data_IF_455115833677
#
_entry.id   IF_455115833677
#
_cell.length_a   1.000
_cell.length_b   1.000
_cell.length_c   1.000
_cell.angle_alpha   90.00
_cell.angle_beta   90.00
_cell.angle_gamma   90.00
#
_symmetry.space_group_name_H-M   'P 1'
#
loop_
_entity.id
_entity.type
_entity.pdbx_description
1 polymer ?
#
# COMPACT_ATOMS: atom_id res chain seq x y z
N UNK A 1 0.36 -4.02 -10.43
CA UNK A 1 2.32 -4.59 -10.23
C UNK A 1 1.99 -6.33 -11.18
N UNK A 2 1.56 -7.00 -9.74
CA UNK A 2 1.98 -7.94 -9.92
C UNK A 2 0.80 -8.97 -10.69
N UNK A 3 -0.10 -8.57 -11.19
CA UNK A 3 -0.76 -8.97 -12.55
C UNK A 3 -0.16 -8.73 -13.69
N UNK A 4 0.37 -7.61 -13.35
CA UNK A 4 0.85 -7.18 -14.83
C UNK A 4 2.54 -8.01 -15.47
N UNK A 5 2.92 -7.91 -13.93
CA UNK A 5 4.39 -9.34 -14.15
C UNK A 5 4.17 -10.69 -14.70
N UNK A 6 2.70 -11.02 -14.53
CA UNK A 6 2.94 -12.31 -14.87
C UNK A 6 2.08 -12.61 -16.56
N UNK A 7 2.07 -11.48 -16.87
CA UNK A 7 1.36 -10.84 -18.22
C UNK A 7 1.90 -10.54 -18.95
N UNK A 8 2.56 -9.20 -18.74
CA UNK A 8 3.19 -8.51 -19.96
C UNK A 8 4.55 -8.38 -19.51
N UNK A 9 5.01 -8.91 -18.36
CA UNK A 9 6.66 -9.12 -17.99
C UNK A 9 7.28 -8.06 -17.17
N UNK A 10 8.58 -8.15 -16.87
CA UNK A 10 9.03 -7.61 -15.63
C UNK A 10 9.32 -5.77 -16.04
N UNK A 11 9.26 -5.37 -17.16
CA UNK A 11 9.46 -3.79 -17.62
C UNK A 11 8.38 -3.25 -17.31
N UNK A 12 7.32 -3.46 -17.49
CA UNK A 12 6.15 -2.93 -17.56
C UNK A 12 5.75 -3.00 -16.12
N UNK A 13 5.69 -4.08 -15.21
CA UNK A 13 5.36 -4.39 -14.03
C UNK A 13 6.48 -3.57 -12.92
N UNK A 14 7.39 -2.94 -13.36
CA UNK A 14 8.19 -1.78 -13.26
C UNK A 14 7.93 -0.51 -12.85
N UNK A 15 7.48 -0.37 -14.37
CA UNK A 15 7.10 0.84 -14.79
C UNK A 15 5.50 1.52 -13.76
N UNK A 16 4.96 0.69 -14.00
CA UNK A 16 3.38 0.12 -13.06
C UNK A 16 3.54 -0.08 -11.74
N UNK A 17 4.52 -0.26 -11.10
CA UNK A 17 4.69 -0.14 -9.82
C UNK A 17 5.32 1.02 -9.63
N UNK A 18 6.48 1.47 -10.11
CA UNK A 18 7.27 3.02 -9.94
C UNK A 18 5.84 4.29 -9.76
N UNK A 19 5.31 4.14 -10.85
CA UNK A 19 3.81 5.24 -11.29
C UNK A 19 2.90 4.77 -10.30
N UNK A 20 2.55 3.87 -9.56
CA UNK A 20 1.48 3.21 -8.10
C UNK A 20 1.98 4.30 -6.88
N UNK A 21 3.73 4.30 -6.77
CA UNK A 21 4.47 4.48 -5.95
C UNK A 21 4.08 5.86 -5.62
N UNK A 22 5.08 6.36 -7.06
CA UNK A 22 5.11 8.08 -7.02
C UNK A 22 3.34 8.72 -6.91
N UNK A 23 2.85 8.54 -7.71
CA UNK A 23 1.36 9.20 -7.13
C UNK A 23 1.07 9.15 -5.52
N UNK A 24 1.61 8.32 -4.94
CA UNK A 24 0.91 7.93 -3.45
C UNK A 24 1.89 8.82 -2.87
N UNK A 25 3.02 9.03 -3.38
CA UNK A 25 4.07 9.67 -2.63
C UNK A 25 4.28 11.17 -2.63
N UNK A 26 3.72 11.62 -4.11
CA UNK A 26 3.57 12.63 -4.59
C UNK A 26 1.88 13.55 -4.16
N UNK A 27 1.27 12.32 -4.19
CA UNK A 27 -0.35 13.22 -3.36
C UNK A 27 -0.08 13.40 -1.80
N UNK A 28 0.67 13.36 -1.06
CA UNK A 28 0.86 13.58 0.27
C UNK A 28 1.90 14.67 0.59
N UNK A 29 2.75 14.52 -0.07
CA UNK A 29 3.83 15.32 -0.22
C UNK A 29 3.15 17.22 -1.09
N UNK A 30 2.49 16.99 -1.90
CA UNK A 30 1.80 18.38 -2.63
C UNK A 30 0.85 18.20 -1.54
N UNK A 31 0.35 17.70 -0.82
CA UNK A 31 -1.24 18.06 0.59
C UNK A 31 -0.26 18.87 2.13
N UNK A 32 0.75 18.17 2.04
CA UNK A 32 2.18 18.66 3.19
C UNK A 32 2.23 20.13 2.75
N UNK A 33 3.27 20.61 1.32
CA UNK A 33 3.49 21.53 1.04
C UNK A 33 2.38 22.66 1.10
N UNK A 34 0.79 22.42 0.91
CA UNK A 34 -0.12 22.80 0.79
C UNK A 34 -0.60 23.11 2.03
N UNK A 35 0.00 23.06 3.05
CA UNK A 35 -0.22 23.21 4.53
C UNK A 35 -1.37 22.72 5.62
N UNK A 36 -1.64 21.49 4.62
CA UNK A 36 -2.94 20.46 5.33
C UNK A 36 -2.43 20.06 6.63
N UNK A 37 -4.08 20.13 7.35
CA UNK A 37 -3.87 19.48 8.99
C UNK A 37 -3.47 18.04 8.60
N UNK A 38 -2.88 17.16 9.37
CA UNK A 38 -3.07 15.74 9.91
C UNK A 38 -3.54 15.01 9.33
N UNK A 39 -5.51 15.54 9.40
CA UNK A 39 -6.58 14.92 9.47
C UNK A 39 -6.54 14.53 8.12
N UNK A 40 -6.55 15.85 7.94
CA UNK A 40 -6.75 16.35 6.14
C UNK A 40 -5.71 15.68 5.14
N UNK A 41 -4.48 15.49 5.59
CA UNK A 41 -3.61 14.50 4.78
C UNK A 41 -3.88 12.88 5.03
N UNK A 42 -4.58 12.34 6.24
CA UNK A 42 -5.26 11.30 6.43
C UNK A 42 -6.30 10.95 5.06
N UNK A 43 -7.48 11.96 4.93
CA UNK A 43 -8.71 11.52 4.13
C UNK A 43 -7.97 11.81 2.45
N UNK A 44 -6.72 12.29 2.65
CA UNK A 44 -6.17 12.72 0.82
C UNK A 44 -5.63 11.14 0.44
N UNK A 45 -4.25 10.84 1.74
CA UNK A 45 -4.17 9.72 1.46
C UNK A 45 -5.19 8.53 1.16
N UNK A 46 -6.66 8.27 2.03
CA UNK A 46 -7.55 7.67 1.62
C UNK A 46 -8.17 7.69 0.48
N UNK A 47 -8.43 8.93 -0.11
CA UNK A 47 -9.14 9.15 -0.97
C UNK A 47 -8.24 8.46 -2.13
N UNK A 48 -6.95 8.46 -2.18
CA UNK A 48 -5.90 8.30 -3.52
C UNK A 48 -5.74 6.70 -3.23
N UNK A 49 -5.77 5.85 -2.53
CA UNK A 49 -6.15 4.47 -2.22
C UNK A 49 -7.23 4.36 -2.87
N UNK A 50 -8.49 4.48 -2.51
CA UNK A 50 -9.74 4.75 -2.82
C UNK A 50 -9.59 4.72 -4.35
N UNK A 51 -9.13 5.85 -4.92
CA UNK A 51 -9.12 6.21 -6.57
C UNK A 51 -8.11 5.30 -7.29
N UNK A 52 -7.32 4.62 -6.55
CA UNK A 52 -6.62 3.53 -7.30
C UNK A 52 -7.19 1.96 -7.33
N UNK A 53 -8.22 1.59 -6.05
CA UNK A 53 -8.79 0.55 -6.12
C UNK A 53 -10.17 0.68 -7.70
N UNK A 54 -10.53 1.79 -7.69
CA UNK A 54 -12.07 2.07 -8.52
C UNK A 54 -11.26 3.13 -9.39
N UNK A 55 -10.00 3.42 -10.13
CA UNK A 55 -9.85 3.87 -11.50
C UNK A 55 -10.92 3.95 -12.49
N UNK A 56 -11.00 4.91 -12.53
CA UNK A 56 -12.01 4.82 -14.13
C UNK A 56 -11.49 4.77 -14.85
N UNK A 57 -10.25 5.24 -15.16
CA UNK A 57 -9.69 4.55 -16.54
C UNK A 57 -9.38 3.09 -16.66
N UNK A 58 -9.75 2.41 -15.72
CA UNK A 58 -9.84 1.06 -15.75
C UNK A 58 -11.14 0.32 -15.35
N UNK A 59 -12.46 0.96 -15.77
CA UNK A 59 -13.49 0.78 -15.22
C UNK A 59 -14.16 -0.07 -13.99
N UNK A 60 -13.19 0.73 -13.12
CA UNK A 60 -13.44 0.33 -11.59
C UNK A 60 -12.53 -0.73 -11.45
N UNK A 61 -12.23 -1.33 -12.23
CA UNK A 61 -10.96 -2.32 -11.70
C UNK A 61 -10.13 -1.78 -11.38
N UNK A 62 -9.43 -2.00 -10.23
CA UNK A 62 -7.94 -1.45 -9.71
C UNK A 62 -7.16 -2.27 -9.26
N UNK A 63 -5.91 -2.23 -9.15
CA UNK A 63 -5.04 -3.06 -8.28
C UNK A 63 -5.26 -3.09 -6.40
N UNK A 64 -4.20 -3.72 -5.87
CA UNK A 64 -4.49 -3.91 -4.15
C UNK A 64 -4.12 -2.38 -3.79
N UNK A 65 -3.54 -1.73 -4.54
CA UNK A 65 -3.20 -0.32 -3.61
C UNK A 65 -1.67 -0.37 -2.45
N UNK A 66 -0.97 -1.85 -2.34
CA UNK A 66 -0.01 -2.18 -1.78
C UNK A 66 1.32 -0.90 -2.20
N UNK A 67 1.62 -1.00 -3.81
CA UNK A 67 2.82 0.17 -4.03
C UNK A 67 2.20 1.69 -3.55
N UNK A 68 0.82 2.23 -3.85
CA UNK A 68 0.57 3.08 -3.33
C UNK A 68 0.64 3.76 -1.86
N UNK A 69 0.13 2.59 -1.14
CA UNK A 69 -0.05 2.58 0.27
C UNK A 69 1.63 2.92 0.77
N UNK A 70 2.78 1.59 0.09
CA UNK A 70 4.13 2.16 0.45
C UNK A 70 4.42 3.89 0.06
N UNK A 71 4.45 4.28 -0.74
CA UNK A 71 4.63 5.65 -1.39
C UNK A 71 4.09 6.52 -0.13
N UNK A 72 2.63 6.74 0.31
CA UNK A 72 2.03 7.51 1.31
C UNK A 72 3.14 7.09 2.28
N UNK A 73 3.23 6.03 2.97
CA UNK A 73 3.96 5.65 4.15
C UNK A 73 5.18 6.41 4.30
N UNK A 74 5.93 6.34 2.81
CA UNK A 74 6.86 6.92 3.56
C UNK A 74 7.25 8.52 3.19
N UNK A 75 6.39 9.25 2.81
CA UNK A 75 6.15 10.42 3.02
C UNK A 75 5.46 11.00 4.31
N UNK A 76 4.48 10.42 4.88
CA UNK A 76 3.93 10.19 5.70
C UNK A 76 4.74 10.29 7.37
N UNK A 77 5.50 9.05 7.04
CA UNK A 77 6.61 8.71 8.36
C UNK A 77 8.12 8.85 8.23
N UNK A 78 8.64 9.18 6.90
CA UNK A 78 10.11 10.20 6.59
C UNK A 78 10.66 8.69 6.75
N UNK A 79 11.97 8.45 8.21
CA UNK A 79 12.86 7.44 8.63
C UNK A 79 12.06 5.76 8.66
N UNK A 80 11.18 5.81 10.09
CA UNK A 80 10.00 4.53 9.92
C UNK A 80 9.63 4.32 8.43
N UNK A 81 8.79 5.11 7.60
CA UNK A 81 8.15 4.81 6.42
C UNK A 81 9.56 4.02 5.46
N UNK A 82 10.83 4.39 5.59
CA UNK A 82 11.63 3.96 4.74
C UNK A 82 12.17 2.72 4.72
N UNK A 83 11.94 2.11 6.50
CA UNK A 83 12.51 1.11 6.91
C UNK A 83 11.40 -0.11 6.42
N UNK A 84 10.21 0.34 6.48
CA UNK A 84 9.01 -0.26 6.21
C UNK A 84 9.09 -0.44 4.68
N UNK A 85 9.21 0.35 3.81
CA UNK A 85 9.33 0.28 2.16
C UNK A 85 10.88 -0.86 1.96
N UNK A 86 11.56 -0.75 2.62
CA UNK A 86 12.58 -1.16 2.59
C UNK A 86 12.68 -2.88 2.61
N UNK A 87 11.99 -3.03 3.79
CA UNK A 87 11.47 -4.40 4.60
C UNK A 87 10.20 -5.04 3.85
N UNK A 88 9.32 -4.31 3.08
CA UNK A 88 8.64 -4.62 2.07
C UNK A 88 9.15 -5.47 0.94
N UNK A 89 9.77 -4.23 0.44
CA UNK A 89 11.09 -4.76 -1.09
C UNK A 89 11.95 -6.20 -0.85
N UNK A 90 12.64 -6.38 0.64
CA UNK A 90 13.01 -7.41 0.85
C UNK A 90 12.18 -8.53 1.06
N UNK A 91 10.73 -8.47 1.38
CA UNK A 91 10.01 -9.50 1.96
C UNK A 91 9.62 -9.94 0.20
N UNK A 92 9.35 -8.99 -0.60
CA UNK A 92 8.55 -9.00 -2.22
C UNK A 92 9.85 -10.15 -3.05
N UNK A 93 11.42 -9.79 -2.89
CA UNK A 93 12.57 -10.21 -3.19
C UNK A 93 12.57 -11.35 -2.56
N UNK A 94 12.20 -12.00 -1.78
CA UNK A 94 12.64 -13.45 -1.10
C UNK A 94 10.54 -13.98 -1.47
N UNK A 95 10.37 -12.99 -1.67
CA UNK A 95 8.69 -13.95 -2.34
C UNK A 95 8.39 -14.28 -3.67
N UNK A 96 9.34 -14.85 -4.25
CA UNK A 96 9.61 -16.14 -5.53
C UNK A 96 9.10 -17.63 -4.43
N UNK A 97 9.35 -17.66 -3.02
CA UNK A 97 8.70 -18.82 -2.65
C UNK A 97 7.06 -18.26 -2.03
N UNK A 98 6.75 -17.15 -2.10
CA UNK A 98 5.02 -16.86 -1.25
C UNK A 98 4.31 -16.36 -2.65
N UNK A 99 3.01 -16.97 -2.74
CA UNK A 99 2.14 -17.11 -3.80
C UNK A 99 1.99 -15.80 -3.74
N UNK A 100 1.55 -15.06 -2.58
CA UNK A 100 0.99 -13.67 -2.09
C UNK A 100 2.28 -12.68 -0.96
N UNK A 101 3.14 -12.13 -1.61
CA UNK A 101 4.02 -11.58 -0.92
C UNK A 101 3.23 -10.37 -0.40
N UNK A 102 2.23 -9.63 -0.76
CA UNK A 102 1.36 -8.38 -0.02
C UNK A 102 0.61 -8.90 1.70
N UNK A 103 0.34 -9.78 1.99
CA UNK A 103 0.19 -10.59 3.12
C UNK A 103 0.66 -10.40 4.20
N UNK A 104 2.18 -10.50 3.99
CA UNK A 104 3.01 -10.27 5.40
C UNK A 104 3.70 -8.73 5.49
N UNK A 105 3.89 -8.06 3.80
CA UNK A 105 4.72 -6.94 4.28
C UNK A 105 3.46 -5.72 4.63
N UNK A 106 2.30 -5.99 4.50
CA UNK A 106 1.13 -4.89 5.16
C UNK A 106 1.22 -5.34 6.32
N UNK A 107 0.56 -6.06 7.21
CA UNK A 107 1.08 -5.87 8.88
C UNK A 107 2.31 -5.86 9.17
N UNK A 108 3.41 -6.43 8.52
CA UNK A 108 4.79 -5.80 9.05
C UNK A 108 5.44 -4.87 8.62
N UNK A 109 4.47 -3.86 8.01
CA UNK A 109 5.10 -2.86 7.78
C UNK A 109 4.71 -1.67 9.14
N UNK A 110 3.14 -2.20 9.59
CA UNK A 110 2.19 -1.74 10.10
C UNK A 110 2.92 -1.55 11.88
N UNK A 111 3.47 -2.91 12.05
CA UNK A 111 4.01 -2.95 12.72
C UNK A 111 5.47 -1.71 13.39
N UNK A 112 5.77 -2.22 12.10
CA UNK A 112 7.48 -1.09 12.73
C UNK A 112 7.02 0.28 12.64
N UNK A 113 6.02 1.04 12.18
CA UNK A 113 5.56 2.21 11.81
C UNK A 113 5.28 2.27 13.64
N UNK A 114 4.43 1.49 14.25
CA UNK A 114 3.57 1.65 15.75
C UNK A 114 4.84 1.25 16.59
N UNK A 115 5.69 0.51 16.50
CA UNK A 115 7.08 -0.30 16.91
C UNK A 115 7.62 1.15 16.67
N UNK A 116 8.49 1.97 16.75
CA UNK A 116 9.25 3.17 15.85
C UNK A 116 8.70 4.43 17.04
N UNK A 117 7.35 4.60 16.62
CA UNK A 117 6.29 5.83 16.96
C UNK A 117 6.25 5.68 18.40
N UNK A 118 6.41 4.54 19.23
CA UNK A 118 5.71 4.61 20.38
C UNK A 118 4.72 5.12 21.12
N UNK A 119 3.70 6.23 20.61
CA UNK A 119 3.33 7.44 21.08
C UNK A 119 1.97 6.83 19.61
N UNK A 120 0.57 6.70 20.12
CA UNK A 120 -0.52 6.17 19.59
C UNK A 120 -1.27 7.61 19.19
N UNK A 121 -0.59 8.43 18.42
CA UNK A 121 -1.52 9.75 17.72
C UNK A 121 -2.30 9.12 16.92
N UNK A 122 -3.22 10.09 16.63
CA UNK A 122 -4.64 10.07 15.74
C UNK A 122 -4.01 9.51 14.26
N UNK A 123 -3.20 9.80 13.80
CA UNK A 123 -2.59 9.83 12.70
C UNK A 123 -2.20 8.24 12.27
N UNK A 124 -1.59 7.80 13.60
CA UNK A 124 -1.08 5.97 13.18
C UNK A 124 -1.96 5.14 13.67
N UNK A 125 -3.26 5.78 13.72
CA UNK A 125 -4.97 5.15 14.04
C UNK A 125 -5.35 4.99 12.71
N UNK A 126 -5.24 6.13 12.52
CA UNK A 126 -5.57 6.24 10.75
C UNK A 126 -5.32 5.39 10.06
N UNK A 127 -3.76 5.79 9.87
CA UNK A 127 -2.78 4.66 8.96
C UNK A 127 -2.70 3.22 9.04
N UNK A 128 -3.43 3.11 10.67
CA UNK A 128 -3.61 1.66 10.86
C UNK A 128 -4.66 0.83 9.88
N UNK A 129 -6.03 1.43 10.07
CA UNK A 129 -7.53 1.52 9.56
C UNK A 129 -6.53 1.75 7.97
N UNK A 130 -5.98 2.67 7.28
CA UNK A 130 -5.68 2.21 5.92
C UNK A 130 -4.99 1.13 5.35
N UNK A 131 -4.00 0.33 6.85
CA UNK A 131 -3.26 -0.38 6.51
C UNK A 131 -3.94 -1.75 6.42
N UNK A 132 -5.01 -1.85 7.33
CA UNK A 132 -6.30 -2.65 7.38
C UNK A 132 -7.11 -2.98 6.29
N UNK A 133 -7.25 -1.68 6.08
CA UNK A 133 -7.96 -1.82 4.19
C UNK A 133 -7.64 -2.73 3.16
N UNK A 134 -6.30 -1.69 3.19
CA UNK A 134 -5.67 -2.42 2.24
C UNK A 134 -5.21 -3.67 1.80
N UNK A 135 -4.73 -4.36 3.30
CA UNK A 135 -4.41 -5.84 3.75
C UNK A 135 -5.91 -7.08 3.16
N UNK A 136 -6.74 -6.35 3.51
CA UNK A 136 -8.52 -6.94 3.23
C UNK A 136 -8.99 -7.04 1.88
N UNK A 137 -8.62 -6.07 1.21
CA UNK A 137 -8.22 -5.57 -0.66
C UNK A 137 -7.05 -6.86 -1.27
N UNK A 138 -6.25 -6.99 -0.49
CA UNK A 138 -5.17 -7.54 -1.17
C UNK A 138 -5.50 -8.79 -1.12
N UNK A 139 -5.88 -9.30 0.30
CA UNK A 139 -6.37 -10.58 0.10
C UNK A 139 -7.30 -11.21 -0.25
N UNK A 140 -8.35 -9.99 -0.64
CA UNK A 140 -9.66 -10.64 -0.85
C UNK A 140 -9.11 -11.80 -2.03
N UNK A 141 -8.90 -11.97 -2.92
CA UNK A 141 -8.43 -13.36 -4.14
C UNK A 141 -8.21 -14.33 -3.19
N UNK A 142 -7.33 -14.34 -2.03
CA UNK A 142 -6.97 -15.45 -1.55
C UNK A 142 -8.11 -15.84 -0.40
N UNK A 143 -8.90 -15.25 0.36
CA UNK A 143 -10.30 -15.30 0.90
C UNK A 143 -11.09 -16.12 -0.35
N UNK A 144 -11.35 -15.54 -0.91
CA UNK A 144 -12.09 -15.83 -2.37
C UNK A 144 -11.89 -17.79 -2.47
N UNK A 145 -10.33 -17.77 -2.89
CA UNK A 145 -10.03 -19.33 -3.06
C UNK A 145 -10.42 -19.91 -2.02
N UNK A 146 -9.73 -19.70 -0.92
CA UNK A 146 -9.78 -20.62 -0.05
C UNK A 146 -11.06 -20.84 0.60
N UNK A 147 -12.58 -20.48 0.32
CA UNK A 147 -13.82 -20.31 0.75
C UNK A 147 -14.07 -21.35 -0.68
N UNK A 148 -13.89 -21.17 -2.00
CA UNK A 148 -14.45 -21.93 -2.71
C UNK A 148 -13.51 -23.21 -2.86
N UNK A 149 -12.59 -23.60 -1.86
CA UNK A 149 -12.24 -24.84 -1.64
C UNK A 149 -12.63 -25.71 -0.19
N UNK A 150 -13.45 -24.92 0.52
CA UNK A 150 -14.24 -25.21 1.87
C UNK A 150 -15.23 -25.39 1.52
N UNK A 151 -15.73 -24.99 0.62
CA UNK A 151 -17.58 -25.87 -0.15
C UNK A 151 -17.53 -26.24 -1.32
#
# INVERSE_FOLDING_TARGET
>A
AANVLRTSGVKPAIFAFTADFTKGTVTILVARFLGFDNIFVLMIASSTILGHWKSVFNRMRGGDGFATLGGITLVMYSFPGMIAVVFAFVINYFSKIFKYPSTLCIPGGYLILVFYTKNMNSQIIGMGILYSLVFLKSNSTVFKQKFKSIV
#
